data_IF_510739024718
#
_entry.id   IF_510739024718
#
_cell.length_a   1.000
_cell.length_b   1.000
_cell.length_c   1.000
_cell.angle_alpha   90.00
_cell.angle_beta   90.00
_cell.angle_gamma   90.00
#
_symmetry.space_group_name_H-M   'P 1'
#
loop_
_entity.id
_entity.type
_entity.pdbx_description
1 polymer ?
#
# COMPACT_ATOMS: atom_id res chain seq x y z
N UNK A 1 14.09 10.54 8.10
CA UNK A 1 13.23 9.23 8.71
C UNK A 1 13.69 8.26 7.70
N UNK A 2 13.85 6.97 8.01
CA UNK A 2 14.29 5.58 7.71
C UNK A 2 13.09 5.30 7.22
N UNK A 3 12.21 5.40 6.78
CA UNK A 3 11.17 5.13 6.58
C UNK A 3 10.57 3.42 5.57
N UNK A 4 9.87 2.53 5.33
CA UNK A 4 9.60 1.39 4.62
C UNK A 4 10.02 1.29 3.63
N UNK A 5 9.61 2.68 2.79
CA UNK A 5 9.97 2.89 1.32
C UNK A 5 10.97 4.40 1.25
N UNK A 6 11.68 4.62 0.23
CA UNK A 6 12.59 5.63 -0.25
C UNK A 6 11.21 6.32 -1.13
N UNK A 7 10.67 7.24 -0.94
CA UNK A 7 9.97 8.16 -2.11
C UNK A 7 10.26 9.56 -2.67
N UNK A 8 12.21 9.84 -2.47
CA UNK A 8 12.03 11.12 -2.97
C UNK A 8 12.61 11.08 -4.46
N UNK A 9 12.00 9.91 -5.15
CA UNK A 9 12.13 10.13 -6.34
C UNK A 9 10.58 10.37 -6.41
N UNK A 10 9.56 10.06 -6.01
CA UNK A 10 7.89 9.68 -6.15
C UNK A 10 7.66 10.96 -6.53
N UNK A 11 6.73 12.02 -7.51
CA UNK A 11 6.28 12.99 -7.93
C UNK A 11 4.87 12.47 -8.07
N UNK A 12 3.57 13.37 -7.33
CA UNK A 12 2.52 13.65 -7.17
C UNK A 12 1.66 14.16 -7.92
N UNK A 13 1.08 14.96 -8.83
CA UNK A 13 0.09 15.68 -9.13
C UNK A 13 -0.84 15.65 -9.58
N UNK A 14 -2.12 16.64 -8.93
CA UNK A 14 -3.40 16.55 -9.04
C UNK A 14 -4.14 17.40 -10.15
N UNK A 15 -4.91 17.02 -11.21
CA UNK A 15 -5.87 17.98 -12.28
C UNK A 15 -7.07 17.70 -11.88
N UNK A 16 -8.01 18.29 -12.88
CA UNK A 16 -9.37 17.86 -12.85
C UNK A 16 -9.99 16.61 -13.30
N UNK A 17 -8.87 16.01 -14.04
CA UNK A 17 -8.84 14.32 -14.67
C UNK A 17 -8.43 13.52 -13.59
N UNK A 18 -7.66 13.81 -12.86
CA UNK A 18 -7.47 12.86 -11.87
C UNK A 18 -6.32 12.89 -10.91
N UNK A 19 -5.37 11.85 -10.47
CA UNK A 19 -4.14 11.86 -10.21
C UNK A 19 -2.76 11.52 -10.68
N UNK A 20 -2.09 11.83 -11.19
CA UNK A 20 -0.59 11.62 -12.02
C UNK A 20 0.52 11.09 -10.82
N UNK A 21 0.69 9.78 -10.78
CA UNK A 21 1.96 9.41 -10.31
C UNK A 21 2.77 8.82 -10.77
N UNK A 22 4.18 9.80 -11.02
CA UNK A 22 5.13 9.20 -11.64
C UNK A 22 6.40 9.14 -10.90
N UNK A 23 7.49 8.24 -11.26
CA UNK A 23 8.77 8.78 -10.96
C UNK A 23 9.08 6.77 -9.97
N UNK A 24 10.28 7.17 -8.85
CA UNK A 24 10.36 5.55 -8.47
C UNK A 24 10.41 5.85 -6.93
N UNK A 25 9.65 4.47 -6.76
CA UNK A 25 9.62 4.33 -5.19
C UNK A 25 10.27 3.24 -4.78
N UNK A 26 11.41 2.93 -3.77
CA UNK A 26 12.88 2.25 -3.40
C UNK A 26 11.86 1.38 -1.82
N UNK A 27 11.68 0.13 -1.97
CA UNK A 27 11.53 -0.57 -0.83
C UNK A 27 12.75 -1.00 -0.14
N UNK A 28 12.63 0.44 1.19
CA UNK A 28 13.72 -0.12 2.16
C UNK A 28 14.17 -1.06 3.08
N UNK A 29 12.87 -1.24 3.48
CA UNK A 29 12.88 -2.51 4.33
C UNK A 29 13.18 -3.64 4.43
N UNK A 30 14.01 -3.56 5.24
CA UNK A 30 14.76 -5.16 5.57
C UNK A 30 13.89 -6.06 6.51
N UNK A 31 12.86 -7.00 6.21
CA UNK A 31 12.19 -7.87 6.51
C UNK A 31 12.11 -8.88 6.40
N UNK A 32 12.48 -10.28 7.25
CA UNK A 32 12.35 -11.96 6.73
C UNK A 32 10.82 -12.12 6.74
N UNK A 33 11.21 -13.80 5.51
CA UNK A 33 10.23 -14.16 5.18
C UNK A 33 9.05 -14.54 6.32
N UNK A 34 9.74 -14.79 7.61
CA UNK A 34 9.31 -15.39 8.39
C UNK A 34 8.46 -14.41 9.65
N UNK A 35 8.88 -12.99 9.24
CA UNK A 35 8.58 -12.25 10.00
C UNK A 35 6.89 -11.53 9.62
N UNK A 36 6.51 -11.99 11.06
CA UNK A 36 4.64 -11.25 11.23
C UNK A 36 4.82 -10.01 11.29
N UNK A 37 4.17 -9.24 9.71
CA UNK A 37 3.65 -8.22 9.65
C UNK A 37 2.55 -7.41 10.09
N UNK A 38 2.19 -6.73 11.31
CA UNK A 38 1.08 -6.51 11.53
C UNK A 38 1.18 -4.78 10.98
N UNK A 39 -0.19 -4.34 10.24
CA UNK A 39 -0.90 -2.94 9.60
C UNK A 39 -1.80 -2.14 9.62
N UNK A 40 -1.33 -1.39 9.84
CA UNK A 40 -2.69 -0.43 10.78
C UNK A 40 -3.23 0.50 9.34
N UNK A 41 -4.03 0.62 8.67
CA UNK A 41 -3.67 1.71 7.53
C UNK A 41 -5.09 2.24 7.65
N UNK A 42 -5.32 3.67 7.50
CA UNK A 42 -6.34 4.73 7.96
C UNK A 42 -6.72 5.58 6.59
N UNK A 43 -7.75 5.38 6.08
CA UNK A 43 -7.78 6.35 4.78
C UNK A 43 -9.36 7.48 5.99
N UNK A 44 -8.69 8.43 5.97
CA UNK A 44 -9.61 9.27 6.83
C UNK A 44 -10.53 10.22 5.29
N UNK A 45 -11.76 10.68 6.10
CA UNK A 45 -12.50 11.78 5.17
C UNK A 45 -12.25 12.92 6.14
N UNK A 46 -12.21 14.21 5.64
CA UNK A 46 -12.00 15.64 6.57
C UNK A 46 -13.27 16.18 6.18
N UNK A 47 -14.00 16.07 7.51
CA UNK A 47 -15.62 16.86 7.52
C UNK A 47 -15.59 17.92 8.47
N UNK A 48 -16.22 18.86 8.15
CA UNK A 48 -16.43 20.13 9.34
C UNK A 48 -15.24 20.25 10.64
N UNK A 49 -13.65 20.01 9.92
CA UNK A 49 -12.91 20.37 10.95
C UNK A 49 -12.59 19.56 11.61
N UNK A 50 -13.36 18.14 11.16
CA UNK A 50 -12.39 16.76 12.11
C UNK A 50 -12.07 15.29 10.68
N UNK A 51 -10.91 15.15 11.08
CA UNK A 51 -10.66 14.00 10.44
C UNK A 51 -11.82 12.36 10.95
N UNK A 52 -12.41 11.54 9.91
CA UNK A 52 -13.01 10.27 10.52
C UNK A 52 -12.80 9.39 9.75
N UNK A 53 -12.31 7.97 10.39
CA UNK A 53 -12.22 7.09 9.71
C UNK A 53 -13.09 6.66 8.41
N UNK A 54 -13.10 6.42 7.24
CA UNK A 54 -13.77 5.66 6.21
C UNK A 54 -13.76 3.89 6.53
N UNK A 55 -14.74 3.29 5.72
CA UNK A 55 -15.22 2.10 6.05
C UNK A 55 -13.84 1.08 5.28
N UNK A 56 -12.93 1.89 4.40
CA UNK A 56 -11.82 1.74 4.26
C UNK A 56 -10.57 1.57 4.99
N UNK A 57 -10.72 1.87 6.27
CA UNK A 57 -9.79 1.69 7.30
C UNK A 57 -9.37 0.42 7.89
N UNK A 58 -8.44 -0.16 7.80
CA UNK A 58 -8.22 -1.53 7.97
C UNK A 58 -7.41 -1.81 8.80
N UNK A 59 -7.13 -2.89 9.80
CA UNK A 59 -6.21 -3.50 10.65
C UNK A 59 -5.76 -4.70 10.13
N UNK A 60 -5.12 -4.73 9.89
CA UNK A 60 -4.00 -6.01 9.71
C UNK A 60 -2.99 -6.95 10.74
N UNK A 61 -3.89 -7.49 11.46
CA UNK A 61 -2.84 -8.08 12.20
C UNK A 61 -1.65 -9.22 11.41
N UNK A 62 -1.94 -9.89 10.58
CA UNK A 62 -0.99 -10.74 9.64
C UNK A 62 -1.09 -10.35 8.36
N UNK A 63 -0.84 -8.93 7.86
CA UNK A 63 -0.70 -8.63 6.92
C UNK A 63 -0.53 -9.52 5.58
N UNK A 64 0.63 -10.21 5.42
CA UNK A 64 0.65 -11.13 4.58
C UNK A 64 -0.44 -12.04 4.51
N UNK A 65 -1.00 -12.88 5.42
CA UNK A 65 -2.18 -13.75 5.54
C UNK A 65 -2.98 -13.15 4.49
N UNK A 66 -3.56 -11.78 5.01
CA UNK A 66 -5.07 -10.99 4.69
C UNK A 66 -5.13 -10.85 3.60
N UNK A 67 -3.67 -10.72 3.06
CA UNK A 67 -3.76 -9.33 1.73
C UNK A 67 -4.73 -10.06 0.65
N UNK A 68 -4.57 -11.57 0.40
CA UNK A 68 -5.23 -11.73 -0.19
C UNK A 68 -6.58 -12.81 -0.48
N UNK A 69 -7.09 -12.19 1.00
CA UNK A 69 -8.28 -12.95 1.33
C UNK A 69 -9.40 -12.17 0.19
N UNK A 70 -9.98 -13.04 -0.01
CA UNK A 70 -11.06 -12.41 -1.08
C UNK A 70 -12.46 -11.83 -0.67
N UNK A 71 -12.36 -12.16 0.81
CA UNK A 71 -13.24 -11.72 1.64
C UNK A 71 -13.95 -10.21 1.89
N UNK A 72 -12.51 -9.67 1.95
CA UNK A 72 -11.63 -8.08 2.51
C UNK A 72 -12.17 -7.28 1.18
N UNK A 73 -12.39 -5.98 1.59
CA UNK A 73 -12.83 -4.98 0.75
C UNK A 73 -11.31 -4.46 -0.25
N UNK A 74 -9.96 -4.36 0.51
CA UNK A 74 -8.97 -4.15 -0.31
C UNK A 74 -8.46 -5.76 -1.38
N UNK A 75 -9.18 -6.75 -1.27
CA UNK A 75 -8.89 -7.99 -2.41
C UNK A 75 -9.70 -7.40 -3.32
N UNK A 76 -10.95 -6.77 -3.07
CA UNK A 76 -12.27 -6.48 -4.25
C UNK A 76 -11.48 -5.23 -5.28
N UNK A 77 -11.03 -4.20 -4.35
CA UNK A 77 -10.26 -2.89 -4.85
C UNK A 77 -9.13 -2.80 -5.45
N UNK A 78 -8.25 -3.83 -5.17
CA UNK A 78 -6.73 -3.44 -4.75
C UNK A 78 -5.87 -4.99 -5.52
N UNK A 79 -5.91 -6.04 -4.38
CA UNK A 79 -4.67 -6.71 -4.39
C UNK A 79 -5.49 -7.51 -4.73
N UNK A 80 -6.55 -8.11 -5.50
CA UNK A 80 -7.18 -9.14 -6.49
C UNK A 80 -6.53 -8.71 -7.79
N UNK A 81 -6.26 -7.66 -8.14
CA UNK A 81 -5.73 -6.84 -9.78
C UNK A 81 -4.30 -6.86 -9.42
N UNK A 82 -3.42 -7.38 -8.71
CA UNK A 82 -2.23 -7.55 -8.73
C UNK A 82 -1.46 -8.99 -9.53
N UNK A 83 -0.91 -8.35 -10.84
CA UNK A 83 -0.97 -9.86 -11.57
C UNK A 83 0.10 -10.26 -11.96
N UNK A 84 1.08 -9.75 -10.66
CA UNK A 84 2.75 -10.14 -10.70
C UNK A 84 3.07 -11.54 -9.49
N UNK A 85 3.62 -11.87 -9.69
CA UNK A 85 4.30 -12.69 -8.79
C UNK A 85 4.43 -12.48 -7.66
N UNK A 86 4.09 -12.04 -7.33
CA UNK A 86 4.24 -11.75 -5.64
C UNK A 86 3.69 -11.88 -4.29
N UNK A 87 2.53 -12.45 -4.58
CA UNK A 87 1.23 -13.04 -4.40
C UNK A 87 1.92 -14.17 -2.69
N UNK A 88 3.14 -14.77 -3.32
CA UNK A 88 3.90 -15.99 -2.31
C UNK A 88 5.29 -15.13 -1.59
N UNK A 89 5.15 -13.74 -1.76
CA UNK A 89 6.46 -13.06 -1.65
C UNK A 89 6.32 -11.54 -0.86
N UNK A 90 4.94 -11.48 -0.10
CA UNK A 90 4.63 -10.60 0.80
C UNK A 90 5.33 -9.34 0.59
N UNK A 91 5.79 -8.36 1.36
CA UNK A 91 6.59 -7.41 1.59
C UNK A 91 7.76 -7.63 1.34
N UNK A 92 8.81 -8.68 1.40
CA UNK A 92 10.04 -9.42 1.81
C UNK A 92 10.78 -9.40 0.45
N UNK A 93 10.39 -8.66 -1.11
CA UNK A 93 10.98 -8.56 -1.99
C UNK A 93 11.55 -6.93 -1.80
N UNK A 94 12.79 -6.22 -1.80
CA UNK A 94 13.61 -5.82 -2.40
C UNK A 94 13.26 -4.98 -3.65
N UNK A 95 12.93 -4.31 -3.92
CA UNK A 95 12.71 -3.96 -5.52
C UNK A 95 12.65 -2.53 -5.60
N UNK A 96 12.13 -1.83 -6.99
CA UNK A 96 11.41 -0.48 -7.74
C UNK A 96 10.36 -0.98 -8.21
N UNK A 97 9.28 -0.13 -7.58
CA UNK A 97 8.15 -0.26 -7.98
C UNK A 97 7.98 0.99 -8.83
N UNK A 98 8.52 0.85 -10.08
CA UNK A 98 7.75 1.71 -11.48
C UNK A 98 6.12 1.67 -11.57
N UNK A 99 5.97 2.95 -11.55
CA UNK A 99 4.16 3.20 -11.49
C UNK A 99 4.65 4.23 -12.82
N UNK A 100 4.37 3.54 -14.31
CA UNK A 100 3.79 4.12 -15.56
C UNK A 100 2.57 3.96 -15.55
N UNK A 101 1.54 5.20 -14.92
CA UNK A 101 0.52 5.30 -15.23
C UNK A 101 0.30 6.67 -15.60
#
# INVERSE_FOLDING_TARGET
MNGLMDLSELKTSMNAEGITVSGNSTLRWDIQLEDRVQMNVNLLYFDRGSWTPTVFSQVFKDFCKSMYDSSQLHYKYWSGHITNDVRNKCVSVPGVYQNDV
#
